data_IF_172678331280
#
_entry.id   IF_172678331280
#
_cell.length_a   1.000
_cell.length_b   1.000
_cell.length_c   1.000
_cell.angle_alpha   90.00
_cell.angle_beta   90.00
_cell.angle_gamma   90.00
#
_symmetry.space_group_name_H-M   'P 1'
#
loop_
_entity.id
_entity.type
_entity.pdbx_description
1 polymer ?
#
# COMPACT_ATOMS: atom_id res chain seq x y z
N UNK A 1 16.27 -35.45 -1.57
CA UNK A 1 14.69 -36.32 -1.44
C UNK A 1 13.74 -36.24 -2.35
N UNK A 2 13.60 -36.81 -3.60
CA UNK A 2 12.70 -36.67 -4.42
C UNK A 2 11.61 -36.62 -4.11
N UNK A 3 10.80 -35.50 -3.94
CA UNK A 3 9.35 -35.20 -3.50
C UNK A 3 8.47 -36.61 -3.79
N UNK A 4 7.67 -36.59 -2.77
CA UNK A 4 6.44 -37.81 -2.90
C UNK A 4 5.69 -37.31 -3.46
N UNK A 5 5.23 -36.33 -3.53
CA UNK A 5 3.97 -35.58 -3.80
C UNK A 5 3.78 -35.17 -6.03
N UNK A 6 5.05 -35.58 -6.53
CA UNK A 6 5.29 -35.46 -7.65
C UNK A 6 4.48 -36.38 -8.51
N UNK A 7 3.12 -35.73 -9.24
CA UNK A 7 2.59 -36.37 -9.76
C UNK A 7 0.76 -35.83 -9.34
N UNK A 8 0.11 -35.91 -8.26
CA UNK A 8 -0.97 -35.63 -8.02
C UNK A 8 -1.93 -33.99 -8.05
N UNK A 9 -2.56 -34.35 -8.91
CA UNK A 9 -3.38 -32.91 -9.13
C UNK A 9 -3.88 -32.25 -7.75
N UNK A 10 -3.57 -31.61 -7.60
CA UNK A 10 -4.35 -31.26 -5.98
C UNK A 10 -5.87 -30.62 -6.46
N UNK A 11 -6.43 -31.60 -5.45
CA UNK A 11 -7.99 -31.30 -5.39
C UNK A 11 -8.90 -30.37 -4.99
N UNK A 12 -8.54 -29.56 -5.32
CA UNK A 12 -9.07 -27.70 -5.28
C UNK A 12 -10.46 -27.97 -6.29
N UNK A 13 -11.34 -27.39 -5.37
CA UNK A 13 -12.93 -27.04 -5.87
C UNK A 13 -13.33 -26.04 -5.69
N UNK A 14 -14.76 -25.81 -6.61
CA UNK A 14 -15.33 -24.61 -6.30
C UNK A 14 -16.87 -25.02 -7.02
N UNK A 15 -17.56 -24.92 -5.62
CA UNK A 15 -18.99 -25.30 -5.86
C UNK A 15 -19.94 -24.13 -6.37
N UNK A 16 -20.42 -23.51 -7.48
CA UNK A 16 -20.88 -22.53 -8.03
C UNK A 16 -22.60 -22.15 -7.31
N UNK A 17 -23.16 -23.73 -6.77
CA UNK A 17 -24.34 -23.69 -6.03
C UNK A 17 -24.04 -23.32 -4.08
N UNK A 18 -22.84 -23.24 -4.11
CA UNK A 18 -22.64 -22.88 -2.20
C UNK A 18 -22.63 -21.28 -2.13
N UNK A 19 -23.27 -20.50 -3.35
CA UNK A 19 -22.70 -18.79 -2.72
C UNK A 19 -24.35 -18.47 -2.32
N UNK A 20 -23.63 -17.77 -1.19
CA UNK A 20 -25.11 -17.23 -0.35
C UNK A 20 -25.38 -15.47 -0.24
N UNK A 21 -26.95 -15.45 -0.94
CA UNK A 21 -26.60 -14.19 -1.63
C UNK A 21 -26.75 -12.84 0.09
N UNK A 22 -25.96 -11.79 0.02
CA UNK A 22 -25.96 -11.18 1.05
C UNK A 22 -25.76 -9.46 0.63
N UNK A 23 -26.12 -8.87 1.70
CA UNK A 23 -26.74 -7.44 1.24
C UNK A 23 -25.41 -6.65 2.31
N UNK A 24 -24.71 -5.46 1.78
CA UNK A 24 -23.77 -4.53 2.51
C UNK A 24 -24.58 -3.17 2.58
N UNK A 25 -25.05 -2.85 3.52
CA UNK A 25 -25.23 -0.93 3.58
C UNK A 25 -24.09 -0.18 3.93
N UNK A 26 -23.94 0.81 2.59
CA UNK A 26 -22.95 1.87 2.71
C UNK A 26 -22.90 2.43 3.52
N UNK A 27 -22.04 3.52 4.42
CA UNK A 27 -22.34 4.52 4.81
C UNK A 27 -23.40 5.24 4.22
N UNK A 28 -23.08 5.48 2.98
CA UNK A 28 -24.45 6.65 2.74
C UNK A 28 -25.98 6.23 2.39
N UNK A 29 -25.73 4.96 3.09
CA UNK A 29 -27.27 4.02 3.39
C UNK A 29 -27.62 3.32 1.61
N UNK A 30 -26.53 3.62 0.69
CA UNK A 30 -26.70 2.39 -0.78
C UNK A 30 -26.68 1.30 0.32
N UNK A 31 -27.68 -0.04 -0.64
CA UNK A 31 -27.91 -1.07 0.06
C UNK A 31 -27.27 -1.87 -1.33
N UNK A 32 -25.90 -2.56 -1.39
CA UNK A 32 -25.27 -3.26 -2.42
C UNK A 32 -25.36 -4.92 -1.74
N UNK A 33 -26.15 -5.39 -3.05
CA UNK A 33 -26.66 -7.11 -2.93
C UNK A 33 -24.86 -7.68 -3.57
N UNK A 34 -24.96 -8.90 -3.04
CA UNK A 34 -23.64 -9.40 -3.49
C UNK A 34 -24.17 -11.30 -3.34
N UNK A 35 -23.50 -12.22 -3.47
CA UNK A 35 -23.22 -13.49 -3.61
C UNK A 35 -21.74 -13.37 -2.73
N UNK A 36 -21.90 -14.39 -1.70
CA UNK A 36 -20.95 -14.79 -0.97
C UNK A 36 -20.38 -16.08 -1.06
N UNK A 37 -19.46 -16.42 -1.33
CA UNK A 37 -18.48 -17.89 -1.60
C UNK A 37 -17.55 -18.01 -0.69
N UNK A 38 -17.78 -18.33 0.45
CA UNK A 38 -16.59 -18.22 1.68
C UNK A 38 -16.26 -19.65 1.68
N UNK A 39 -15.13 -19.90 2.61
CA UNK A 39 -13.99 -20.94 3.17
C UNK A 39 -13.77 -21.48 1.86
N UNK A 40 -12.99 -20.95 0.65
CA UNK A 40 -12.71 -21.46 -0.28
C UNK A 40 -10.96 -21.77 -0.66
N UNK A 41 -10.81 -23.13 0.28
CA UNK A 41 -9.88 -23.61 0.63
C UNK A 41 -8.44 -23.33 -0.68
N UNK A 42 -7.57 -22.48 -0.69
CA UNK A 42 -6.53 -22.33 -2.23
C UNK A 42 -5.37 -23.39 -1.90
N UNK A 43 -5.44 -24.40 -1.50
CA UNK A 43 -4.11 -25.67 -1.46
C UNK A 43 -4.66 -27.02 -1.30
N UNK A 44 -4.16 -27.80 -1.76
CA UNK A 44 -4.71 -29.28 -1.30
C UNK A 44 -4.33 -29.69 -0.42
N UNK A 45 -3.19 -29.16 0.37
CA UNK A 45 -2.35 -29.85 1.19
C UNK A 45 -2.65 -28.60 2.89
N UNK A 46 -3.93 -28.22 3.20
CA UNK A 46 -4.22 -27.56 4.20
C UNK A 46 -3.13 -27.77 5.36
N UNK A 47 -2.51 -26.89 5.77
CA UNK A 47 -1.58 -26.96 7.14
C UNK A 47 -2.06 -26.34 8.04
N UNK A 48 -2.79 -25.52 7.96
CA UNK A 48 -3.85 -24.53 9.04
C UNK A 48 -4.77 -23.85 8.43
N UNK A 49 -6.06 -24.84 8.36
CA UNK A 49 -7.44 -24.89 8.32
C UNK A 49 -8.09 -23.45 8.86
N UNK A 50 -7.89 -22.70 9.89
CA UNK A 50 -8.02 -21.80 10.01
C UNK A 50 -7.89 -19.99 9.58
N UNK A 51 -7.32 -20.76 8.74
CA UNK A 51 -6.64 -19.36 7.97
C UNK A 51 -6.07 -19.29 6.39
N UNK A 52 -5.98 -20.91 6.23
CA UNK A 52 -5.21 -21.00 4.51
C UNK A 52 -6.75 -20.92 3.84
N UNK A 53 -7.62 -19.98 3.57
CA UNK A 53 -8.98 -20.41 3.09
C UNK A 53 -8.91 -18.65 2.19
N UNK A 54 -10.16 -18.58 1.47
CA UNK A 54 -9.99 -16.98 0.92
C UNK A 54 -12.08 -17.14 0.94
N UNK A 55 -12.57 -15.88 1.10
CA UNK A 55 -13.77 -15.83 0.69
C UNK A 55 -13.33 -14.84 -0.36
N UNK A 56 -15.03 -15.31 -1.45
CA UNK A 56 -15.21 -14.30 -2.24
C UNK A 56 -16.42 -13.76 -2.55
N UNK A 57 -16.22 -12.59 -3.06
CA UNK A 57 -17.56 -11.47 -2.94
C UNK A 57 -17.68 -11.21 -4.35
N UNK A 58 -19.08 -11.68 -4.68
CA UNK A 58 -19.19 -10.86 -6.29
C UNK A 58 -21.11 -10.36 -6.22
N UNK A 59 -20.40 -9.36 -6.57
CA UNK A 59 -21.58 -8.25 -6.59
C UNK A 59 -22.74 -8.33 -8.05
N UNK A 60 -24.17 -7.97 -7.48
CA UNK A 60 -24.94 -8.46 -8.72
C UNK A 60 -24.60 -7.53 -9.63
N UNK A 61 -24.21 -8.23 -10.67
CA UNK A 61 -24.28 -8.24 -12.50
C UNK A 61 -22.90 -8.04 -12.54
N UNK A 62 -21.88 -8.80 -11.76
CA UNK A 62 -20.66 -8.75 -12.08
C UNK A 62 -20.86 -9.84 -13.16
N UNK A 63 -19.71 -10.04 -14.02
CA UNK A 63 -19.60 -11.02 -14.96
C UNK A 63 -18.09 -11.60 -15.82
N UNK A 64 -17.83 -12.60 -16.16
CA UNK A 64 -16.07 -12.41 -16.28
C UNK A 64 -15.28 -11.51 -16.70
N UNK A 65 -15.32 -11.07 -16.82
CA UNK A 65 -14.38 -9.54 -17.53
C UNK A 65 -14.35 -8.84 -16.49
N UNK A 66 -15.53 -8.76 -15.30
CA UNK A 66 -15.06 -7.57 -14.36
C UNK A 66 -13.91 -7.92 -13.15
N UNK A 67 -12.80 -7.02 -13.02
CA UNK A 67 -12.09 -6.74 -12.36
C UNK A 67 -12.23 -7.21 -11.07
N UNK A 68 -11.08 -7.83 -10.21
CA UNK A 68 -10.96 -8.58 -9.15
C UNK A 68 -10.20 -8.03 -8.11
N UNK A 69 -10.99 -7.17 -7.04
CA UNK A 69 -10.05 -6.32 -5.64
C UNK A 69 -9.44 -7.53 -5.09
N UNK A 70 -8.36 -8.01 -4.62
CA UNK A 70 -7.68 -8.67 -3.94
C UNK A 70 -6.87 -8.08 -2.94
N UNK A 71 -7.59 -8.45 -1.72
CA UNK A 71 -7.07 -7.26 -0.42
C UNK A 71 -6.55 -8.79 0.38
N UNK A 72 -5.48 -8.24 1.05
CA UNK A 72 -4.80 -9.11 2.20
C UNK A 72 -4.82 -8.18 3.66
N UNK A 73 -5.65 -8.61 4.77
CA UNK A 73 -5.32 -7.80 5.99
C UNK A 73 -4.26 -8.93 6.29
N UNK A 74 -3.48 -9.06 6.13
CA UNK A 74 -2.02 -9.36 6.92
C UNK A 74 -1.69 -8.36 8.19
N UNK A 75 -0.78 -9.52 9.17
CA UNK A 75 -0.53 -9.32 10.45
C UNK A 75 1.01 -9.40 10.43
N UNK A 76 1.83 -8.78 11.61
CA UNK A 76 3.22 -9.09 12.26
C UNK A 76 2.88 -9.88 13.24
N UNK A 77 1.91 -10.17 13.74
CA UNK A 77 1.33 -10.95 15.26
C UNK A 77 0.31 -12.14 15.24
N UNK A 78 0.55 -11.97 14.01
CA UNK A 78 -1.01 -13.54 13.88
C UNK A 78 -1.06 -13.74 12.73
N UNK A 79 -1.86 -15.24 12.07
CA UNK A 79 -2.18 -15.53 11.22
C UNK A 79 -3.52 -14.53 11.34
N UNK A 80 -3.91 -14.32 9.88
CA UNK A 80 -4.95 -13.55 9.62
C UNK A 80 -6.57 -14.17 8.93
N UNK A 81 -7.48 -14.46 9.13
CA UNK A 81 -8.68 -15.17 8.36
C UNK A 81 -9.55 -14.01 7.29
N UNK A 82 -9.74 -14.61 6.61
CA UNK A 82 -10.54 -13.42 5.67
C UNK A 82 -11.74 -12.57 7.05
N UNK A 83 -11.96 -12.00 6.14
CA UNK A 83 -12.84 -10.70 7.09
C UNK A 83 -13.85 -10.85 5.64
N UNK A 84 -14.69 -10.28 6.10
CA UNK A 84 -16.54 -9.58 5.71
C UNK A 84 -15.87 -8.50 4.90
N UNK A 85 -16.35 -7.71 3.83
CA UNK A 85 -16.17 -6.93 3.44
C UNK A 85 -17.20 -5.51 4.28
N UNK A 86 -16.28 -4.61 4.14
CA UNK A 86 -16.73 -3.24 5.21
C UNK A 86 -17.34 -1.90 4.63
N UNK A 87 -18.20 -1.03 4.60
CA UNK A 87 -18.51 -0.44 3.49
C UNK A 87 -17.40 0.83 4.21
N UNK A 88 -16.56 0.61 4.81
CA UNK A 88 -15.62 1.65 5.24
C UNK A 88 -14.29 1.74 4.62
N UNK A 89 -14.05 0.93 4.15
CA UNK A 89 -12.92 0.29 3.02
C UNK A 89 -12.78 0.17 1.88
N UNK A 90 -11.62 0.13 0.98
CA UNK A 90 -11.45 -0.01 -0.43
C UNK A 90 -12.40 -1.60 -0.70
N UNK A 91 -13.15 -2.30 -0.30
CA UNK A 91 -13.68 -3.64 -0.11
C UNK A 91 -15.40 -3.58 -0.20
N UNK A 92 -15.67 -2.86 0.56
CA UNK A 92 -17.00 -2.17 0.28
C UNK A 92 -17.13 -1.06 -0.52
N UNK A 93 -16.56 -0.19 -0.76
CA UNK A 93 -16.59 1.05 -2.35
C UNK A 93 -15.92 -0.02 -3.31
N UNK A 94 -15.26 -1.08 -3.97
CA UNK A 94 -15.19 -2.38 -4.69
C UNK A 94 -16.65 -2.40 -5.28
N UNK A 95 -17.36 -3.59 -4.29
CA UNK A 95 -18.53 -4.17 -4.23
C UNK A 95 -19.19 -2.77 -4.61
N UNK A 96 -19.52 -1.68 -4.19
CA UNK A 96 -20.59 -0.60 -4.35
C UNK A 96 -20.22 -0.17 -5.79
N UNK A 97 -19.03 -0.27 -6.97
CA UNK A 97 -18.55 -0.11 -7.68
C UNK A 97 -18.28 -1.32 -8.79
N UNK A 98 -19.23 -2.38 -8.44
CA UNK A 98 -19.33 -3.81 -8.82
C UNK A 98 -18.11 -4.19 -9.25
N UNK A 99 -17.02 -4.54 -8.33
CA UNK A 99 -15.98 -5.10 -8.52
C UNK A 99 -16.23 -6.34 -7.81
N UNK A 100 -15.55 -7.57 -8.42
CA UNK A 100 -15.40 -8.77 -7.73
C UNK A 100 -14.23 -8.49 -6.61
N UNK A 101 -14.17 -9.11 -5.53
CA UNK A 101 -13.94 -8.41 -3.81
C UNK A 101 -13.34 -10.31 -3.70
N UNK A 102 -12.09 -10.48 -3.41
CA UNK A 102 -11.37 -11.62 -3.24
C UNK A 102 -10.68 -11.33 -2.02
N UNK A 103 -10.72 -12.30 -0.60
CA UNK A 103 -10.21 -12.04 0.63
C UNK A 103 -9.33 -13.18 1.10
N UNK A 104 -8.21 -13.81 0.70
CA UNK A 104 -7.53 -14.20 1.43
C UNK A 104 -7.24 -14.14 2.81
N UNK A 105 -6.78 -15.34 3.47
CA UNK A 105 -6.58 -15.86 5.13
C UNK A 105 -4.95 -15.64 4.78
N UNK A 106 -4.10 -16.25 5.91
CA UNK A 106 -2.91 -16.22 5.59
C UNK A 106 -2.08 -16.66 6.95
N UNK A 107 -1.23 -17.71 6.54
CA UNK A 107 -0.45 -18.50 8.45
C UNK A 107 0.61 -17.09 8.62
N UNK A 108 0.91 -17.63 9.55
CA UNK A 108 1.52 -16.85 10.66
C UNK A 108 3.34 -17.16 10.61
N UNK A 109 4.34 -17.90 9.78
CA UNK A 109 5.46 -17.86 10.69
C UNK A 109 6.75 -16.90 9.75
N UNK A 110 6.44 -16.41 8.43
CA UNK A 110 7.21 -15.58 7.49
C UNK A 110 6.66 -15.06 6.36
N UNK A 111 7.34 -13.92 6.48
CA UNK A 111 7.21 -13.27 5.21
C UNK A 111 6.50 -13.74 4.11
N UNK A 112 8.12 -14.77 3.46
CA UNK A 112 7.93 -16.01 2.61
C UNK A 112 6.01 -17.04 2.61
N UNK A 113 6.38 -17.44 3.74
CA UNK A 113 5.45 -18.19 3.76
C UNK A 113 3.80 -17.43 3.71
N UNK A 114 3.72 -16.18 4.16
CA UNK A 114 2.68 -15.31 4.23
C UNK A 114 2.50 -15.26 2.40
N UNK A 115 3.33 -14.98 1.61
CA UNK A 115 3.63 -14.39 0.09
C UNK A 115 3.15 -16.21 -0.66
N UNK A 116 3.66 -17.18 -0.04
CA UNK A 116 2.88 -18.17 -0.97
C UNK A 116 1.74 -18.52 -0.54
N UNK A 117 1.31 -17.97 0.75
CA UNK A 117 -0.02 -18.21 0.32
C UNK A 117 -0.75 -17.21 -0.12
N UNK A 118 -0.33 -16.18 -0.28
CA UNK A 118 -1.11 -14.97 -1.86
C UNK A 118 -1.09 -15.52 -3.41
N UNK A 119 0.18 -16.20 -3.10
CA UNK A 119 0.54 -16.61 -4.31
C UNK A 119 -0.61 -18.29 -4.91
N UNK A 120 -0.56 -18.68 -3.80
CA UNK A 120 -1.66 -19.88 -4.08
C UNK A 120 -3.51 -19.43 -4.10
N UNK A 121 -3.42 -18.26 -3.44
CA UNK A 121 -4.60 -17.77 -3.68
C UNK A 121 -5.14 -17.15 -5.31
N UNK A 122 -3.90 -16.50 -5.64
CA UNK A 122 -4.28 -16.13 -6.87
C UNK A 122 -4.51 -16.97 -7.94
N UNK A 123 -3.68 -18.27 -7.56
CA UNK A 123 -3.47 -19.52 -8.72
C UNK A 123 -5.01 -20.12 -9.05
N UNK A 124 -5.53 -20.25 -7.63
CA UNK A 124 -7.03 -20.69 -7.58
C UNK A 124 -8.03 -19.62 -8.27
N UNK A 125 -7.85 -18.28 -8.06
CA UNK A 125 -8.69 -17.65 -8.53
C UNK A 125 -8.80 -17.76 -10.35
N UNK A 126 -7.09 -18.29 -10.48
CA UNK A 126 -6.94 -18.37 -12.08
C UNK A 126 -7.69 -19.88 -12.79
N UNK A 127 -7.43 -20.63 -11.71
CA UNK A 127 -7.98 -21.90 -11.56
C UNK A 127 -9.90 -22.35 -12.21
N UNK A 128 -10.35 -21.30 -11.50
CA UNK A 128 -11.71 -21.35 -11.52
C UNK A 128 -12.16 -20.35 -12.69
N UNK A 129 -11.40 -19.26 -12.91
CA UNK A 129 -11.94 -17.85 -13.87
C UNK A 129 -13.17 -18.48 -14.93
N UNK A 130 -13.29 -19.24 -15.37
CA UNK A 130 -14.43 -19.55 -16.09
C UNK A 130 -15.27 -20.05 -15.21
N UNK A 131 -15.51 -20.26 -14.11
CA UNK A 131 -16.74 -20.85 -13.17
C UNK A 131 -17.24 -19.59 -12.24
N UNK A 132 -16.28 -18.84 -12.27
CA UNK A 132 -16.34 -17.92 -11.42
C UNK A 132 -16.75 -16.47 -12.17
N UNK A 133 -17.33 -15.59 -11.35
CA UNK A 133 -17.90 -14.29 -12.24
C UNK A 133 -16.07 -13.43 -11.25
N UNK A 134 -15.94 -12.76 -12.07
CA UNK A 134 -14.45 -11.78 -11.91
C UNK A 134 -13.77 -12.13 -13.06
N UNK A 135 -12.35 -11.53 -13.89
CA UNK A 135 -11.43 -11.83 -14.38
C UNK A 135 -10.26 -11.97 -13.35
N UNK A 136 -9.45 -13.41 -13.38
CA UNK A 136 -8.24 -13.33 -13.27
C UNK A 136 -7.03 -12.85 -14.01
N UNK A 137 -7.25 -12.67 -14.81
CA UNK A 137 -6.37 -11.82 -15.91
C UNK A 137 -6.46 -10.15 -15.22
N UNK A 138 -7.05 -9.70 -14.33
CA UNK A 138 -7.45 -8.18 -13.41
C UNK A 138 -7.84 -8.35 -12.31
N UNK A 139 -6.95 -8.88 -11.31
CA UNK A 139 -6.41 -8.92 -10.56
C UNK A 139 -5.53 -7.40 -10.17
N UNK A 140 -6.34 -7.20 -8.68
CA UNK A 140 -5.93 -5.98 -8.23
C UNK A 140 -5.57 -6.42 -6.74
N UNK A 141 -4.05 -6.36 -6.49
CA UNK A 141 -4.12 -6.60 -5.07
C UNK A 141 -3.81 -5.33 -4.22
N UNK A 142 -4.35 -5.79 -3.32
CA UNK A 142 -4.16 -4.50 -2.28
C UNK A 142 -3.90 -4.50 -1.04
N UNK A 143 -2.90 -3.89 -0.17
CA UNK A 143 -3.15 -4.04 1.21
C UNK A 143 -2.46 -2.65 1.61
N UNK A 144 -1.66 -3.18 3.02
CA UNK A 144 -1.92 -1.79 3.77
C UNK A 144 -0.63 -2.15 4.97
N UNK A 145 0.34 -1.32 5.35
CA UNK A 145 1.54 -1.94 6.30
C UNK A 145 2.36 -2.86 6.00
N UNK A 146 1.78 -4.07 6.31
CA UNK A 146 2.45 -5.19 6.17
C UNK A 146 1.52 -5.79 5.22
N UNK A 147 0.36 -5.77 4.73
CA UNK A 147 -0.47 -6.12 3.64
C UNK A 147 0.24 -5.29 2.69
N UNK A 148 0.30 -4.19 2.82
CA UNK A 148 1.21 -3.42 1.36
C UNK A 148 2.53 -4.15 1.11
N UNK A 149 3.20 -4.70 2.14
CA UNK A 149 4.52 -4.76 1.84
C UNK A 149 4.49 -6.63 1.28
N UNK A 150 3.55 -7.31 1.38
CA UNK A 150 3.22 -8.83 1.09
C UNK A 150 2.76 -8.06 -1.03
N UNK A 151 1.41 -7.43 -0.93
CA UNK A 151 1.46 -7.08 -1.95
C UNK A 151 2.30 -6.62 -3.10
N UNK A 152 3.14 -5.85 -2.53
CA UNK A 152 4.40 -5.34 -3.07
C UNK A 152 5.50 -6.46 -3.56
N UNK A 153 5.72 -7.33 -2.85
CA UNK A 153 6.37 -9.16 -2.98
C UNK A 153 5.75 -9.60 -4.23
N UNK A 154 4.60 -9.47 -4.20
CA UNK A 154 3.26 -10.31 -4.91
C UNK A 154 3.82 -9.96 -6.28
N UNK A 155 3.61 -8.48 -6.29
CA UNK A 155 3.94 -7.48 -7.92
C UNK A 155 5.14 -7.63 -8.16
N UNK A 156 6.17 -8.16 -7.47
CA UNK A 156 7.52 -7.96 -7.84
C UNK A 156 8.13 -9.42 -8.40
N UNK A 157 6.85 -10.21 -7.50
CA UNK A 157 7.61 -11.45 -7.74
C UNK A 157 7.03 -12.60 -8.40
N UNK A 158 5.88 -12.08 -9.55
CA UNK A 158 5.34 -12.75 -10.24
C UNK A 158 5.82 -13.90 -11.37
N UNK A 159 5.00 -15.05 -10.99
CA UNK A 159 5.51 -16.69 -11.53
C UNK A 159 7.00 -16.81 -11.46
N UNK A 160 7.58 -16.19 -10.53
CA UNK A 160 9.22 -16.66 -10.17
C UNK A 160 9.60 -17.79 -10.07
N UNK A 161 10.24 -18.64 -10.42
CA UNK A 161 10.53 -20.24 -10.39
C UNK A 161 11.00 -20.28 -9.32
N UNK A 162 11.84 -19.91 -8.14
CA UNK A 162 12.02 -19.88 -7.01
C UNK A 162 10.87 -20.46 -5.57
N UNK A 163 9.62 -19.79 -6.10
CA UNK A 163 8.60 -20.76 -5.05
C UNK A 163 7.49 -21.81 -5.58
N UNK A 164 8.12 -21.95 -6.89
CA UNK A 164 7.37 -23.33 -7.74
C UNK A 164 7.24 -24.62 -6.89
N UNK A 165 8.73 -24.76 -6.63
CA UNK A 165 8.46 -26.01 -5.65
C UNK A 165 7.34 -25.89 -4.53
N UNK A 166 7.78 -24.56 -3.78
CA UNK A 166 7.03 -24.90 -2.81
C UNK A 166 5.07 -24.70 -2.67
N UNK A 167 4.99 -24.04 -3.79
CA UNK A 167 3.70 -24.11 -4.25
C UNK A 167 2.85 -25.29 -4.95
N UNK A 168 4.18 -26.34 -5.32
CA UNK A 168 3.41 -27.80 -5.41
C UNK A 168 3.38 -28.46 -4.48
N UNK A 169 4.61 -28.07 -3.42
CA UNK A 169 4.35 -29.30 -2.13
C UNK A 169 2.90 -28.60 -1.43
N UNK A 170 2.70 -27.61 -1.23
CA UNK A 170 1.52 -26.98 -0.61
C UNK A 170 0.27 -27.43 -1.75
N UNK A 171 0.41 -28.17 -2.74
CA UNK A 171 -0.91 -28.61 -3.65
C UNK A 171 -1.25 -27.17 -4.02
N UNK A 172 -1.18 -25.85 -4.41
CA UNK A 172 -1.18 -25.00 -5.03
C UNK A 172 -1.45 -25.42 -7.23
N UNK A 173 -2.37 -24.78 -6.99
CA UNK A 173 -3.10 -25.02 -8.84
C UNK A 173 -1.28 -24.56 -9.42
N UNK A 174 -1.31 -25.28 -10.47
CA UNK A 174 -0.55 -25.46 -11.54
C UNK A 174 -1.19 -24.09 -12.25
N UNK A 175 -0.91 -23.56 -12.23
CA UNK A 175 -1.00 -21.67 -12.95
C UNK A 175 -0.85 -20.58 -13.00
N UNK A 176 -0.43 -19.32 -13.33
CA UNK A 176 0.55 -18.16 -13.37
C UNK A 176 -0.18 -17.55 -11.78
N UNK A 177 0.84 -16.94 -11.18
CA UNK A 177 0.38 -16.08 -9.84
C UNK A 177 0.97 -14.63 -10.19
N UNK A 178 0.96 -13.82 -11.48
CA UNK A 178 1.24 -12.56 -11.46
C UNK A 178 -0.09 -11.68 -11.43
N UNK A 179 -0.32 -10.38 -11.39
CA UNK A 179 -1.13 -9.85 -10.69
C UNK A 179 -0.96 -8.61 -11.73
N UNK A 180 -2.51 -7.76 -12.05
CA UNK A 180 -2.66 -6.44 -13.21
C UNK A 180 -1.94 -5.83 -12.17
N UNK A 181 -2.73 -4.94 -11.02
CA UNK A 181 -2.15 -4.10 -10.38
C UNK A 181 -1.68 -4.47 -9.28
N UNK A 182 -0.91 -3.33 -8.36
CA UNK A 182 -0.77 -3.73 -7.10
C UNK A 182 -1.13 -1.98 -6.43
N UNK A 183 -2.07 -2.08 -5.22
CA UNK A 183 -2.29 -1.16 -4.62
C UNK A 183 -1.69 -1.31 -3.26
N UNK A 184 -0.43 -0.15 -2.69
CA UNK A 184 -0.03 -0.35 -1.27
C UNK A 184 -0.01 0.95 -0.76
N UNK A 185 -0.53 0.41 0.58
CA UNK A 185 -0.55 1.75 1.60
C UNK A 185 0.54 1.72 2.26
N UNK A 186 1.55 2.39 2.71
CA UNK A 186 2.11 2.81 3.89
C UNK A 186 3.08 1.47 3.49
N UNK A 187 3.49 0.70 2.77
CA UNK A 187 4.35 -0.38 2.33
C UNK A 187 5.39 -0.57 3.86
N UNK A 188 5.43 -1.60 4.64
CA UNK A 188 6.67 -1.92 5.15
C UNK A 188 7.71 -2.60 4.51
N UNK A 189 8.23 -2.58 3.59
CA UNK A 189 8.73 -2.61 2.66
C UNK A 189 10.32 -2.71 3.28
N UNK A 190 11.62 -3.97 3.36
CA UNK A 190 13.16 -4.32 3.07
C UNK A 190 12.89 -3.58 4.66
N UNK A 191 12.68 -4.36 5.99
CA UNK A 191 12.17 -4.68 7.05
C UNK A 191 13.94 -3.84 7.71
N UNK A 192 15.00 -4.74 7.24
CA UNK A 192 16.06 -4.31 7.65
C UNK A 192 16.61 -3.35 7.46
N UNK A 193 16.59 -2.64 5.94
CA UNK A 193 16.65 -0.96 5.53
C UNK A 193 15.16 -0.08 6.25
N UNK A 194 14.94 -0.51 6.46
CA UNK A 194 13.56 0.29 7.11
C UNK A 194 14.04 1.40 8.17
N UNK A 195 14.58 0.56 9.46
CA UNK A 195 15.22 1.44 10.18
C UNK A 195 16.64 1.91 9.69
N UNK A 196 17.37 1.82 9.04
CA UNK A 196 18.70 2.73 8.58
C UNK A 196 17.92 3.55 8.03
N UNK A 197 16.78 3.56 6.85
CA UNK A 197 15.84 4.43 6.25
C UNK A 197 15.22 5.56 7.13
N UNK A 198 14.76 4.90 7.83
CA UNK A 198 14.40 5.79 8.83
C UNK A 198 15.09 6.71 9.51
N UNK A 199 16.64 6.07 10.32
CA UNK A 199 17.85 7.35 10.99
C UNK A 199 18.19 7.94 9.87
N UNK A 200 18.09 7.52 8.37
CA UNK A 200 18.31 8.73 7.37
C UNK A 200 18.08 9.45 6.92
N UNK A 201 16.72 9.53 7.66
CA UNK A 201 15.70 10.46 6.88
C UNK A 201 15.71 11.40 8.42
N UNK A 202 15.54 10.77 9.41
CA UNK A 202 15.27 11.36 10.32
C UNK A 202 16.29 11.95 12.03
N UNK A 203 17.39 11.33 11.43
CA UNK A 203 18.80 11.94 12.34
C UNK A 203 18.98 13.06 12.72
N UNK A 204 18.45 14.04 11.50
CA UNK A 204 18.54 15.69 11.73
C UNK A 204 17.65 16.26 13.03
N UNK A 205 16.89 15.38 13.78
CA UNK A 205 16.15 15.61 14.67
C UNK A 205 16.63 15.10 16.15
N UNK A 206 18.01 14.81 16.22
CA UNK A 206 18.51 14.18 17.18
C UNK A 206 18.96 15.50 17.76
N UNK A 207 18.55 15.35 19.24
CA UNK A 207 19.13 16.68 20.39
C UNK A 207 18.42 17.67 19.97
N UNK A 208 17.32 18.52 19.15
CA UNK A 208 16.47 19.31 19.07
C UNK A 208 14.68 18.91 19.48
N UNK A 209 14.93 17.85 19.01
CA UNK A 209 13.47 17.41 19.01
C UNK A 209 13.38 15.72 19.56
N UNK A 210 14.28 15.50 19.21
CA UNK A 210 14.49 13.54 19.83
C UNK A 210 15.92 13.48 20.68
N UNK A 211 15.48 13.70 21.58
CA UNK A 211 16.69 13.70 22.63
C UNK A 211 17.16 12.18 22.67
N UNK A 212 18.42 11.90 22.07
CA UNK A 212 19.03 10.76 22.54
C UNK A 212 19.94 10.67 23.18
N UNK A 213 20.20 9.16 23.96
CA UNK A 213 21.98 9.21 24.56
C UNK A 213 23.08 9.17 23.63
N UNK A 214 23.95 9.45 24.16
CA UNK A 214 25.34 9.58 23.20
C UNK A 214 25.15 8.00 22.33
N UNK A 215 24.91 6.93 22.75
CA UNK A 215 25.37 5.59 22.25
C UNK A 215 24.19 5.91 21.34
N UNK A 216 23.05 6.07 21.63
CA UNK A 216 21.82 6.13 20.57
C UNK A 216 21.88 7.27 19.58
N UNK A 217 22.69 7.88 19.35
CA UNK A 217 22.86 8.96 18.19
C UNK A 217 23.89 8.66 17.47
N UNK A 218 24.74 7.79 18.11
CA UNK A 218 26.31 7.02 17.54
C UNK A 218 25.61 5.94 17.01
N UNK A 219 24.66 5.46 17.05
CA UNK A 219 23.66 4.12 16.57
C UNK A 219 22.69 4.70 15.38
N UNK A 220 22.35 5.85 15.49
CA UNK A 220 21.50 6.59 15.10
C UNK A 220 22.51 6.89 13.30
N UNK A 221 23.59 7.36 13.53
CA UNK A 221 24.34 8.30 12.39
C UNK A 221 24.97 6.43 11.83
N UNK A 222 25.40 5.92 12.44
CA UNK A 222 25.83 4.55 11.90
C UNK A 222 24.58 3.78 10.82
N UNK A 223 23.31 3.58 10.91
CA UNK A 223 22.02 3.39 10.77
C UNK A 223 21.95 4.02 9.60
N UNK A 224 22.13 5.27 9.62
CA UNK A 224 21.80 6.28 8.28
C UNK A 224 22.99 6.54 7.48
N UNK A 225 23.96 6.40 7.65
CA UNK A 225 25.19 5.78 6.92
C UNK A 225 25.23 4.73 6.02
N UNK A 226 24.61 3.47 6.68
CA UNK A 226 24.42 2.48 5.78
C UNK A 226 23.46 2.69 4.78
N UNK A 227 21.92 3.22 5.19
CA UNK A 227 21.05 3.32 4.27
C UNK A 227 21.61 4.22 3.44
N UNK A 228 22.42 5.41 3.54
CA UNK A 228 23.21 6.12 2.02
C UNK A 228 23.89 5.43 1.51
N UNK A 229 24.43 4.25 2.22
CA UNK A 229 25.38 3.48 1.19
C UNK A 229 24.56 2.52 0.27
N UNK A 230 23.31 2.03 0.80
CA UNK A 230 22.35 0.81 0.07
C UNK A 230 21.49 2.12 -0.91
N UNK A 231 21.20 2.96 -1.13
CA UNK A 231 20.71 4.04 -1.73
C UNK A 231 21.81 4.08 -3.01
N UNK A 232 22.79 4.41 -1.96
CA UNK A 232 24.03 4.68 -3.65
C UNK A 232 23.93 3.47 -4.59
N UNK A 233 24.14 2.43 -4.12
CA UNK A 233 23.74 1.19 -5.02
C UNK A 233 22.93 0.96 -5.69
N UNK A 234 21.42 1.02 -5.48
CA UNK A 234 20.02 1.16 -6.10
C UNK A 234 20.52 1.77 -7.53
N UNK A 235 21.28 2.67 -7.53
CA UNK A 235 21.71 3.29 -8.84
C UNK A 235 20.35 4.02 -9.64
N UNK A 236 19.37 4.65 -8.65
CA UNK A 236 17.94 5.22 -9.27
C UNK A 236 18.30 6.32 -10.02
N UNK A 237 17.23 6.69 -10.77
CA UNK A 237 17.36 7.96 -11.99
C UNK A 237 15.97 8.19 -11.50
N UNK A 238 16.14 9.93 -11.90
CA UNK A 238 15.21 10.74 -11.33
C UNK A 238 14.40 10.58 -13.06
N UNK A 239 12.94 10.00 -12.32
CA UNK A 239 12.11 9.38 -13.71
C UNK A 239 11.67 10.86 -14.49
N UNK A 240 11.99 12.16 -13.95
CA UNK A 240 11.38 13.59 -14.64
C UNK A 240 13.00 14.12 -15.31
N UNK A 241 14.15 13.50 -15.34
CA UNK A 241 15.63 14.10 -15.86
C UNK A 241 15.98 13.03 -16.63
N UNK A 242 15.99 11.37 -15.64
CA UNK A 242 17.12 11.00 -15.94
C UNK A 242 18.73 11.03 -15.52
N UNK A 243 18.16 12.00 -14.38
CA UNK A 243 19.40 12.41 -13.51
C UNK A 243 19.82 11.14 -11.94
N UNK A 244 21.20 10.90 -12.20
CA UNK A 244 21.31 9.72 -11.04
C UNK A 244 21.46 10.52 -10.15
N UNK A 245 20.33 9.64 -8.72
CA UNK A 245 19.93 9.70 -7.32
C UNK A 245 20.88 9.33 -6.51
N UNK A 246 21.18 9.42 -6.39
CA UNK A 246 22.52 9.36 -4.86
C UNK A 246 21.78 9.89 -3.11
N UNK A 247 22.33 9.49 -1.89
CA UNK A 247 21.98 10.14 -1.04
C UNK A 247 21.94 11.23 -0.80
N UNK A 248 22.95 12.08 -1.36
CA UNK A 248 22.73 13.76 -1.33
C UNK A 248 22.04 14.03 -2.11
N UNK A 249 21.32 13.70 -3.10
CA UNK A 249 20.23 14.50 -3.63
C UNK A 249 18.97 14.23 -3.63
N UNK A 250 19.38 12.99 -3.41
CA UNK A 250 17.67 12.20 -2.65
C UNK A 250 16.58 12.72 -1.88
N UNK A 251 17.46 13.58 -0.96
CA UNK A 251 16.88 14.38 0.20
C UNK A 251 15.68 15.42 -0.11
N UNK A 252 16.72 16.16 -1.46
CA UNK A 252 16.17 17.13 -2.75
C UNK A 252 14.45 16.25 -2.87
N UNK A 253 14.99 15.07 -3.84
CA UNK A 253 13.94 14.56 -4.07
C UNK A 253 12.66 14.37 -3.47
N UNK A 254 12.70 13.81 -1.96
CA UNK A 254 12.05 14.01 -1.13
C UNK A 254 10.96 15.18 -0.62
N UNK A 255 12.11 16.13 -0.75
CA UNK A 255 11.10 17.28 -0.05
C UNK A 255 10.39 18.08 -1.53
N UNK A 256 10.80 17.70 -2.99
CA UNK A 256 9.95 17.56 -4.24
C UNK A 256 8.64 17.31 -4.09
N UNK A 257 8.76 15.45 -3.25
CA UNK A 257 7.33 14.73 -3.65
C UNK A 257 7.04 15.32 -2.53
N UNK A 258 6.93 15.92 -1.15
CA UNK A 258 6.34 16.50 -0.16
C UNK A 258 5.51 17.71 -0.81
N UNK A 259 6.50 18.67 -1.70
CA UNK A 259 5.45 20.01 -2.37
C UNK A 259 4.70 19.45 -2.94
N UNK A 260 4.89 18.70 -4.12
CA UNK A 260 3.73 18.25 -4.57
C UNK A 260 2.53 17.42 -3.75
N UNK A 261 2.63 16.84 -3.17
CA UNK A 261 1.99 16.67 -2.30
C UNK A 261 1.16 17.27 -1.20
N UNK A 262 1.82 18.68 -0.69
CA UNK A 262 0.55 20.01 -0.44
C UNK A 262 0.30 19.96 -1.57
N UNK A 263 0.72 20.59 -2.33
CA UNK A 263 0.05 20.86 -3.68
C UNK A 263 -1.10 20.45 -4.24
N UNK A 264 -1.03 19.73 -4.45
CA UNK A 264 -2.39 18.75 -4.72
C UNK A 264 -3.49 18.35 -4.09
N UNK A 265 -2.73 18.37 -2.20
CA UNK A 265 -4.01 18.68 -1.37
C UNK A 265 -4.36 20.02 -1.50
N UNK A 266 -3.73 21.35 -1.53
CA UNK A 266 -4.14 22.38 -1.80
C UNK A 266 -5.25 22.77 -2.96
N UNK A 267 -4.85 22.20 -3.88
CA UNK A 267 -5.87 22.12 -4.76
C UNK A 267 -7.32 21.25 -4.87
N UNK A 268 -6.96 20.33 -3.68
CA UNK A 268 -8.10 19.26 -3.11
C UNK A 268 -9.16 20.39 -2.52
N UNK A 269 -8.46 21.94 -2.13
CA UNK A 269 -8.95 22.63 -0.82
C UNK A 269 -8.53 22.31 0.88
N UNK A 270 -7.59 22.01 0.81
CA UNK A 270 -6.93 21.33 2.29
C UNK A 270 -6.04 22.67 2.46
N UNK A 271 -7.01 22.90 3.89
CA UNK A 271 -5.59 23.93 4.02
C UNK A 271 -4.05 23.38 4.65
N UNK A 272 -3.45 24.32 4.16
CA UNK A 272 -1.83 24.05 4.67
C UNK A 272 -1.37 25.06 5.43
N UNK A 273 -0.93 23.98 6.76
CA UNK A 273 -0.68 25.09 8.16
C UNK A 273 0.79 26.18 7.77
N UNK A 274 1.17 27.43 7.83
CA UNK A 274 1.93 28.24 7.35
C UNK A 274 2.76 27.81 8.65
N UNK A 275 2.66 27.17 9.64
CA UNK A 275 3.54 26.85 11.08
C UNK A 275 4.75 25.92 10.88
N UNK A 276 4.24 25.19 9.22
CA UNK A 276 5.75 24.11 9.20
C UNK A 276 6.81 24.57 8.14
N UNK A 277 7.06 26.16 8.35
CA UNK A 277 8.05 26.24 7.68
C UNK A 277 8.13 26.11 5.77
N UNK A 278 6.70 25.96 5.54
CA UNK A 278 6.62 26.27 4.48
C UNK A 278 5.34 27.22 3.85
N UNK A 279 5.07 28.21 2.86
CA UNK A 279 4.13 29.24 2.29
C UNK A 279 3.96 28.91 0.52
N UNK A 280 2.77 28.83 0.20
CA UNK A 280 2.82 28.69 -1.03
C UNK A 280 2.37 30.38 -1.41
N UNK A 281 2.73 30.68 -2.61
CA UNK A 281 2.73 31.97 -3.19
C UNK A 281 1.49 33.24 -3.40
N UNK A 282 -0.24 32.28 -3.64
CA UNK A 282 -1.01 32.88 -3.94
C UNK A 282 -2.30 32.84 -2.41
N UNK A 283 -1.34 32.27 -1.35
CA UNK A 283 -1.80 32.07 0.09
C UNK A 283 -1.99 32.81 0.73
N UNK A 284 -1.01 33.75 1.29
CA UNK A 284 -0.63 35.13 1.82
C UNK A 284 -2.35 36.09 1.88
N UNK A 285 -2.98 36.26 1.31
CA UNK A 285 -4.09 37.30 1.23
C UNK A 285 -5.34 36.44 2.17
N UNK A 286 -5.23 35.22 1.59
CA UNK A 286 -6.39 34.45 2.31
C UNK A 286 -6.56 33.83 3.29
N UNK A 287 -5.78 33.86 4.01
CA UNK A 287 -5.63 32.85 5.18
C UNK A 287 -5.41 33.55 6.18
N UNK A 288 -5.47 35.04 6.20
CA UNK A 288 -5.43 35.76 7.06
C UNK A 288 -5.87 35.87 8.20
N UNK A 289 -7.60 35.89 7.15
CA UNK A 289 -9.04 35.86 8.01
C UNK A 289 -9.78 34.62 8.66
N UNK A 290 -9.13 33.86 8.52
CA UNK A 290 -9.50 32.14 8.95
C UNK A 290 -9.00 31.51 9.99
N UNK A 291 -8.03 32.17 10.45
CA UNK A 291 -7.70 31.51 12.22
C UNK A 291 -8.71 30.99 13.18
N UNK A 292 -9.02 30.12 12.82
CA UNK A 292 -9.54 28.90 14.37
C UNK A 292 -9.18 28.17 14.38
N UNK A 293 -8.66 27.95 15.32
CA UNK A 293 -8.51 26.86 16.28
C UNK A 293 -8.66 25.50 15.52
N UNK A 294 -7.77 24.50 15.16
CA UNK A 294 -7.68 23.70 15.27
C UNK A 294 -7.25 22.52 16.22
N UNK A 295 -8.57 21.99 16.92
CA UNK A 295 -7.32 21.45 18.28
C UNK A 295 -6.28 20.02 18.05
N UNK A 296 -5.29 19.31 18.64
CA UNK A 296 -3.98 18.72 18.49
C UNK A 296 -4.98 17.30 18.05
N UNK A 297 -4.61 16.08 17.46
CA UNK A 297 -5.53 15.85 17.02
C UNK A 297 -5.87 14.62 17.97
N UNK A 298 -6.89 14.72 18.98
CA UNK A 298 -7.60 13.76 20.19
C UNK A 298 -7.95 12.77 19.28
N UNK A 299 -7.93 11.46 19.95
CA UNK A 299 -8.01 10.16 19.59
C UNK A 299 -9.85 10.55 19.00
N UNK A 300 -10.16 10.46 17.81
CA UNK A 300 -11.77 10.20 17.45
C UNK A 300 -12.25 9.12 17.56
N UNK A 301 -13.61 9.28 18.21
CA UNK A 301 -14.33 8.10 19.05
C UNK A 301 -14.91 7.77 17.35
N UNK A 302 -15.53 6.40 17.32
CA UNK A 302 -15.94 5.07 16.41
C UNK A 302 -16.73 6.02 15.92
N UNK A 303 -17.84 7.53 16.64
CA UNK A 303 -18.80 8.25 15.83
C UNK A 303 -18.37 9.03 15.00
N UNK A 304 -16.93 9.82 15.39
CA UNK A 304 -16.73 10.79 14.46
C UNK A 304 -16.03 10.48 13.41
N UNK A 305 -15.27 9.48 13.53
CA UNK A 305 -14.86 8.35 12.36
C UNK A 305 -15.97 8.24 11.52
N UNK A 306 -16.97 7.49 11.99
CA UNK A 306 -18.32 7.62 10.71
C UNK A 306 -18.66 8.68 10.19
N UNK A 307 -19.20 10.02 10.93
CA UNK A 307 -19.31 11.28 10.61
C UNK A 307 -18.44 11.39 9.75
N UNK A 308 -17.43 11.89 9.96
CA UNK A 308 -16.21 12.13 8.62
C UNK A 308 -16.10 11.14 7.71
N UNK A 309 -16.15 10.20 7.85
CA UNK A 309 -16.26 9.01 6.52
C UNK A 309 -17.54 9.30 5.61
N UNK A 310 -18.81 10.16 6.48
CA UNK A 310 -20.40 10.23 5.63
C UNK A 310 -19.71 11.81 5.42
N UNK A 311 -18.95 12.33 5.43
CA UNK A 311 -18.86 13.75 4.93
C UNK A 311 -18.27 13.46 3.33
N UNK A 312 -17.02 13.06 3.35
CA UNK A 312 -15.99 12.45 2.36
C UNK A 312 -17.09 11.85 1.16
N UNK A 313 -18.04 11.11 1.47
CA UNK A 313 -18.92 9.91 1.01
C UNK A 313 -20.15 10.93 0.41
N UNK A 314 -20.08 11.99 0.62
CA UNK A 314 -21.60 12.88 0.12
C UNK A 314 -21.19 13.99 -0.48
N UNK A 315 -19.86 14.47 -0.86
CA UNK A 315 -19.24 15.52 -1.33
C UNK A 315 -19.62 15.17 -3.33
N UNK A 316 -20.61 16.04 -3.50
CA UNK A 316 -20.86 16.15 -5.09
C UNK A 316 -19.74 15.52 -5.99
N UNK A 317 -19.93 14.79 -6.86
CA UNK A 317 -19.14 14.69 -7.98
C UNK A 317 -19.13 15.84 -9.16
N UNK A 318 -19.00 17.01 -8.52
CA UNK A 318 -18.65 17.68 -9.35
C UNK A 318 -16.88 17.48 -10.31
N UNK A 319 -17.18 17.14 -11.79
CA UNK A 319 -16.16 17.12 -12.55
C UNK A 319 -15.22 18.54 -12.85
N UNK A 320 -14.81 19.08 -11.69
CA UNK A 320 -14.40 20.01 -11.81
C UNK A 320 -12.59 19.61 -12.58
N UNK A 321 -12.31 19.36 -14.52
CA UNK A 321 -11.06 19.75 -14.82
C UNK A 321 -10.48 20.69 -14.07
N UNK A 322 -9.68 20.52 -13.08
CA UNK A 322 -8.46 21.46 -12.09
C UNK A 322 -7.56 21.50 -13.84
N UNK A 323 -7.19 22.42 -14.45
CA UNK A 323 -6.23 22.61 -15.17
C UNK A 323 -4.80 22.72 -14.06
N UNK A 324 -4.52 21.99 -14.11
CA UNK A 324 -2.67 21.46 -13.22
C UNK A 324 -2.07 22.47 -13.62
N UNK A 325 -2.31 23.85 -12.86
CA UNK A 325 -0.69 24.61 -12.93
C UNK A 325 0.51 24.25 -12.67
N UNK A 326 1.45 24.25 -13.55
CA UNK A 326 2.60 24.00 -12.93
C UNK A 326 3.00 24.23 -11.75
N UNK A 327 3.63 22.83 -10.88
CA UNK A 327 4.45 23.16 -9.21
C UNK A 327 5.13 24.01 -9.14
N UNK A 328 6.14 24.79 -10.40
CA UNK A 328 7.13 26.09 -9.68
C UNK A 328 6.24 26.92 -9.61
N UNK A 329 5.31 26.92 -9.70
CA UNK A 329 4.05 28.27 -9.76
C UNK A 329 3.78 28.83 -8.31
N UNK A 330 3.34 27.62 -7.60
CA UNK A 330 3.03 27.89 -5.73
C UNK A 330 3.91 27.32 -4.98
N UNK A 331 5.24 26.92 -5.18
CA UNK A 331 5.94 26.99 -3.83
C UNK A 331 7.11 27.89 -3.98
N UNK A 332 6.66 28.30 -2.94
CA UNK A 332 8.07 28.96 -2.05
C UNK A 332 9.00 28.43 -1.50
N UNK A 333 9.28 28.20 -0.19
CA UNK A 333 10.02 27.39 0.53
C UNK A 333 9.57 26.38 1.85
N UNK A 334 9.66 24.84 1.39
CA UNK A 334 9.90 24.23 2.35
C UNK A 334 11.02 23.41 2.49
N UNK A 335 11.47 23.82 3.90
CA UNK A 335 12.44 23.77 4.40
C UNK A 335 12.53 21.98 5.26
N UNK A 336 12.71 20.88 4.14
CA UNK A 336 12.97 19.83 4.75
C UNK A 336 13.49 19.41 6.36
N UNK A 337 14.45 19.63 6.79
CA UNK A 337 14.56 19.86 8.42
C UNK A 337 13.72 20.05 9.39
N UNK A 338 13.17 21.81 9.17
CA UNK A 338 11.98 22.15 9.79
C UNK A 338 10.79 20.85 9.57
N UNK A 339 10.33 20.76 8.79
CA UNK A 339 9.37 19.51 8.69
C UNK A 339 9.58 18.48 9.23
N UNK A 340 10.86 17.81 8.92
CA UNK A 340 10.56 16.50 9.82
C UNK A 340 10.95 17.32 11.63
N UNK A 341 11.67 17.69 12.13
CA UNK A 341 11.53 18.47 12.99
C UNK A 341 10.26 18.65 14.09
N UNK A 342 9.24 19.31 13.11
CA UNK A 342 7.80 19.47 13.17
C UNK A 342 7.06 18.04 13.47
N UNK A 343 7.49 17.16 12.32
CA UNK A 343 7.00 15.69 12.90
C UNK A 343 7.32 15.39 13.53
N UNK A 344 8.42 15.28 14.48
CA UNK A 344 9.33 14.74 15.41
C UNK A 344 8.35 15.33 16.68
N UNK A 345 8.50 16.79 16.53
CA UNK A 345 7.80 17.24 17.75
C UNK A 345 6.35 16.60 18.05
N UNK A 346 5.24 16.01 16.88
CA UNK A 346 4.13 15.96 17.16
C UNK A 346 3.41 14.57 17.52
N UNK A 347 4.54 13.74 17.16
CA UNK A 347 4.57 12.20 17.53
C UNK A 347 5.91 11.66 17.92
N UNK A 348 5.72 10.60 18.82
CA UNK A 348 6.45 9.83 19.19
C UNK A 348 7.41 8.89 18.45
N UNK A 349 9.05 9.51 18.48
CA UNK A 349 9.61 9.08 17.82
C UNK A 349 10.25 7.65 18.12
N UNK A 350 10.53 6.70 17.08
CA UNK A 350 11.24 5.69 17.35
C UNK A 350 12.38 5.80 17.79
N UNK A 351 12.91 4.84 19.00
CA UNK A 351 14.34 4.71 19.07
C UNK A 351 15.04 4.20 17.96
N UNK A 352 16.50 4.40 17.85
CA UNK A 352 17.55 3.91 16.95
C UNK A 352 17.52 2.22 17.67
N UNK A 353 17.26 1.31 16.33
CA UNK A 353 16.79 0.32 16.35
C UNK A 353 18.29 -0.59 17.25
N UNK A 354 18.08 -1.62 17.88
CA UNK A 354 19.23 -2.82 18.30
C UNK A 354 19.46 -3.52 17.50
N UNK A 355 21.04 -4.30 16.67
CA UNK A 355 20.97 -5.07 15.55
C UNK A 355 20.31 -6.25 16.48
N UNK A 356 19.27 -7.18 15.76
CA UNK A 356 18.98 -8.13 15.93
C UNK A 356 17.79 -8.92 16.19
N UNK A 357 16.87 -8.03 16.70
CA UNK A 357 15.49 -8.55 16.85
C UNK A 357 14.11 -8.17 15.91
N UNK A 358 14.27 -9.10 14.66
CA UNK A 358 13.30 -9.12 13.61
C UNK A 358 12.56 -9.97 13.23
N UNK A 359 11.56 -10.88 14.07
CA UNK A 359 10.67 -12.14 13.56
C UNK A 359 10.60 -12.22 12.02
N UNK A 360 10.13 -11.00 11.78
CA UNK A 360 9.81 -10.89 9.78
C UNK A 360 10.44 -10.13 8.71
N UNK A 361 11.52 -10.34 7.85
CA UNK A 361 11.79 -8.95 6.69
C UNK A 361 10.81 -9.94 5.66
N UNK A 362 10.25 -8.63 4.99
CA UNK A 362 9.67 -8.15 4.28
C UNK A 362 10.55 -7.75 2.86
N UNK A 363 11.13 -8.64 2.39
CA UNK A 363 12.11 -8.00 1.42
C UNK A 363 11.95 -7.87 -0.20
N UNK A 364 11.59 -6.41 -0.84
CA UNK A 364 10.98 -6.66 -2.06
C UNK A 364 12.09 -6.75 -2.63
N UNK A 365 12.26 -7.67 -3.93
CA UNK A 365 13.24 -7.67 -4.94
C UNK A 365 12.91 -7.16 -6.08
N UNK A 366 13.35 -6.08 -6.17
CA UNK A 366 12.92 -5.35 -7.68
C UNK A 366 14.07 -5.44 -8.76
N UNK A 367 14.13 -5.95 -9.83
CA UNK A 367 15.05 -5.88 -11.11
C UNK A 367 15.43 -7.62 -11.31
N UNK A 368 14.79 -8.55 -10.85
CA UNK A 368 14.95 -9.57 -11.10
C UNK A 368 14.04 -10.03 -12.51
N UNK A 369 14.56 -10.22 -13.76
CA UNK A 369 14.43 -10.62 -15.02
C UNK A 369 13.73 -11.92 -15.02
N UNK A 370 13.71 -12.62 -14.08
CA UNK A 370 12.71 -13.87 -14.53
C UNK A 370 11.23 -14.02 -13.90
N UNK A 371 10.93 -12.87 -13.11
CA UNK A 371 9.93 -12.34 -12.74
C UNK A 371 8.78 -11.84 -13.20
N UNK A 372 7.78 -12.02 -13.28
CA UNK A 372 7.01 -10.92 -13.75
C UNK A 372 6.15 -9.62 -13.20
N UNK A 373 7.03 -8.44 -13.11
CA UNK A 373 6.22 -7.19 -11.95
C UNK A 373 5.33 -6.88 -12.59
N UNK A 374 4.45 -6.68 -11.60
CA UNK A 374 3.21 -5.80 -12.19
C UNK A 374 3.24 -4.90 -12.99
N UNK A 375 2.68 -4.41 -14.19
CA UNK A 375 2.47 -3.15 -14.68
C UNK A 375 2.17 -1.93 -13.93
N UNK A 376 1.28 -2.33 -13.44
CA UNK A 376 0.28 -0.77 -12.33
C UNK A 376 0.79 -0.63 -11.07
N UNK A 377 0.99 0.63 -10.53
CA UNK A 377 1.03 0.57 -9.26
C UNK A 377 0.39 2.07 -8.59
N UNK A 378 -0.01 1.66 -8.04
CA UNK A 378 -1.27 2.35 -6.87
C UNK A 378 -0.12 2.90 -5.20
N UNK A 379 0.83 3.78 -4.93
CA UNK A 379 1.40 4.04 -3.86
C UNK A 379 1.58 5.16 -3.48
N UNK A 380 0.95 4.92 -1.70
CA UNK A 380 0.65 6.13 -1.16
C UNK A 380 1.28 5.91 0.43
N UNK A 381 2.06 6.77 0.49
CA UNK A 381 2.46 7.17 2.08
C UNK A 381 2.26 8.19 2.55
N UNK A 382 2.18 8.00 4.11
CA UNK A 382 1.32 9.16 5.07
C UNK A 382 2.49 10.54 4.95
N UNK A 383 2.56 11.57 4.21
CA UNK A 383 3.42 12.72 4.59
C UNK A 383 3.72 13.34 6.08
N UNK A 384 2.69 12.99 7.09
CA UNK A 384 2.69 12.79 8.52
C UNK A 384 3.61 11.88 9.02
N UNK A 385 3.49 10.38 8.22
CA UNK A 385 3.92 9.31 9.12
C UNK A 385 5.08 9.40 9.67
N UNK A 386 5.32 9.30 10.86
CA UNK A 386 6.92 9.33 11.40
C UNK A 386 6.94 7.93 11.90
N UNK A 387 6.46 6.60 12.12
CA UNK A 387 6.75 5.30 12.25
C UNK A 387 7.59 4.53 11.45
N UNK A 388 7.25 5.05 10.53
CA UNK A 388 7.93 4.10 9.28
C UNK A 388 8.78 5.32 7.97
N UNK A 389 9.66 5.11 7.35
CA UNK A 389 10.64 5.49 6.64
C UNK A 389 9.71 6.15 5.30
N UNK A 390 9.41 7.19 4.77
CA UNK A 390 8.89 7.19 3.58
C UNK A 390 10.03 7.66 2.34
N UNK A 391 11.32 7.30 2.75
CA UNK A 391 12.46 7.05 1.77
C UNK A 391 12.53 6.03 1.00
N UNK A 392 12.01 5.03 2.03
CA UNK A 392 12.02 3.54 1.61
C UNK A 392 11.25 3.43 0.75
N UNK A 393 10.15 3.30 0.73
CA UNK A 393 8.93 4.02 -0.32
C UNK A 393 8.72 4.60 -0.81
N UNK A 394 9.36 5.86 -1.29
CA UNK A 394 10.14 6.43 -2.29
C UNK A 394 10.70 6.28 -3.20
N UNK A 395 11.82 5.52 -2.57
CA UNK A 395 13.13 4.76 -3.28
C UNK A 395 12.28 3.58 -4.12
N UNK A 396 11.59 2.71 -3.67
CA UNK A 396 10.96 1.72 -4.11
C UNK A 396 9.99 2.26 -5.21
N UNK A 397 9.17 3.24 -5.56
CA UNK A 397 8.49 4.02 -5.96
C UNK A 397 9.17 4.03 -7.52
N UNK A 398 10.73 4.85 -7.36
CA UNK A 398 11.23 5.11 -7.97
C UNK A 398 12.32 4.24 -9.22
N UNK A 399 11.93 3.03 -8.15
CA UNK A 399 13.01 1.66 -8.77
C UNK A 399 11.92 1.37 -9.83
N UNK A 400 10.73 1.43 -9.48
CA UNK A 400 9.40 0.95 -10.48
C UNK A 400 9.35 1.44 -11.73
N UNK A 401 9.24 2.86 -11.53
CA UNK A 401 9.61 3.59 -12.92
C UNK A 401 10.74 3.72 -13.20
N UNK A 402 11.95 3.38 -13.09
CA UNK A 402 13.26 2.94 -13.68
C UNK A 402 13.34 2.03 -14.47
N UNK A 403 12.73 0.89 -14.10
CA UNK A 403 11.96 -0.47 -14.84
C UNK A 403 10.76 -0.49 -15.94
N UNK A 404 10.26 1.14 -16.23
CA UNK A 404 9.33 1.08 -17.20
C UNK A 404 8.29 0.76 -17.24
N UNK A 405 7.78 0.69 -15.90
CA UNK A 405 6.73 0.38 -14.65
C UNK A 405 5.11 1.81 -14.68
N UNK A 406 4.39 1.61 -14.86
CA UNK A 406 3.22 2.67 -14.19
C UNK A 406 2.81 2.85 -13.11
N UNK A 407 3.64 4.02 -12.42
CA UNK A 407 3.87 3.90 -10.93
C UNK A 407 2.96 5.43 -10.48
N UNK A 408 1.63 5.38 -10.10
CA UNK A 408 0.84 6.78 -9.50
C UNK A 408 1.19 6.62 -8.17
N UNK A 409 2.51 7.38 -7.73
CA UNK A 409 2.95 7.48 -6.43
C UNK A 409 3.00 8.53 -5.81
N UNK A 410 2.56 9.12 -4.49
CA UNK A 410 2.14 10.12 -3.66
C UNK A 410 2.36 9.79 -2.03
N UNK A 411 3.68 11.00 -1.16
CA UNK A 411 3.37 11.28 -0.17
C UNK A 411 2.11 11.87 0.31
N UNK A 412 1.10 11.23 0.66
CA UNK A 412 -0.83 11.72 0.77
C UNK A 412 -0.50 12.77 2.19
N UNK A 413 -0.45 13.97 1.55
CA UNK A 413 -0.37 15.24 2.83
C UNK A 413 -1.70 15.39 3.76
N UNK A 414 -1.00 15.07 4.80
CA UNK A 414 -2.30 15.26 6.51
C UNK A 414 -2.74 14.02 6.53
N UNK A 415 -2.18 12.66 5.94
CA UNK A 415 -1.78 12.01 6.63
C UNK A 415 -0.43 11.22 7.31
N UNK A 416 -1.24 10.24 8.63
CA UNK A 416 -0.37 9.27 9.15
C UNK A 416 -0.17 8.16 8.08
N UNK A 417 0.40 7.30 9.50
CA UNK A 417 0.48 5.79 8.69
C UNK A 417 -0.87 5.14 8.27
N UNK A 418 -1.47 4.63 7.75
CA UNK A 418 -2.44 3.59 7.41
C UNK A 418 -2.70 3.70 6.03
N UNK A 419 -3.98 3.21 5.68
CA UNK A 419 -4.67 2.52 4.31
C UNK A 419 -6.25 3.37 4.17
N UNK A 420 -6.62 2.97 2.99
CA UNK A 420 -8.45 2.81 2.75
C UNK A 420 -8.68 4.94 2.99
N UNK A 421 -7.72 5.62 2.71
CA UNK A 421 -8.08 7.26 1.80
C UNK A 421 -8.01 7.42 0.80
N UNK A 422 -8.49 8.30 0.09
CA UNK A 422 -8.86 8.92 -0.91
C UNK A 422 -9.44 7.59 -1.91
N UNK A 423 -10.10 7.04 -1.30
CA UNK A 423 -10.78 6.19 -2.12
C UNK A 423 -11.45 6.43 -3.75
N UNK A 424 -12.11 7.28 -3.66
CA UNK A 424 -12.47 8.26 -5.03
C UNK A 424 -11.49 8.24 -5.95
N UNK A 425 -10.17 8.31 -5.51
CA UNK A 425 -8.98 8.85 -6.04
C UNK A 425 -8.43 7.19 -6.91
N UNK A 426 -8.35 6.64 -6.03
CA UNK A 426 -8.21 5.07 -6.13
C UNK A 426 -9.06 4.26 -7.08
N UNK A 427 -10.54 4.20 -6.91
CA UNK A 427 -11.49 4.03 -8.26
C UNK A 427 -10.96 4.58 -9.56
N UNK A 428 -11.39 5.74 -8.92
CA UNK A 428 -10.80 6.56 -10.46
C UNK A 428 -9.45 6.12 -11.87
N UNK A 429 -8.76 6.19 -10.67
CA UNK A 429 -7.18 5.00 -11.08
C UNK A 429 -7.53 3.97 -11.87
N UNK A 430 -8.28 3.36 -10.82
CA UNK A 430 -8.22 1.44 -11.82
C UNK A 430 -8.83 1.53 -12.90
N UNK A 431 -9.97 2.63 -13.14
CA UNK A 431 -11.06 2.64 -14.37
C UNK A 431 -9.62 3.39 -15.53
N UNK A 432 -9.22 4.12 -15.18
CA UNK A 432 -8.37 4.56 -16.08
C UNK A 432 -7.12 3.28 -16.48
N UNK A 433 -6.47 2.50 -16.03
CA UNK A 433 -5.79 1.37 -16.19
C UNK A 433 -6.78 0.08 -16.70
N UNK A 434 -8.04 -0.09 -16.61
CA UNK A 434 -8.46 -0.87 -16.96
C UNK A 434 -9.33 -0.57 -18.27
N UNK A 435 -9.20 0.72 -18.68
CA UNK A 435 -10.00 1.28 -19.93
C UNK A 435 -8.58 1.34 -21.20
N UNK A 436 -7.25 2.13 -20.47
CA UNK A 436 -6.50 2.26 -21.00
C UNK A 436 -5.61 0.72 -21.86
N UNK A 437 -5.87 -0.44 -21.51
CA UNK A 437 -5.29 -1.63 -21.92
C UNK A 437 -5.66 -1.95 -23.02
#
# INVERSE_FOLDING_TARGET
MASIYAGKKPNLTFDTGSGVTKTLVMPSGKAVEYVAYERLYFVGNVEDSACQYMNVYVPKGATQKTPILFRTYAREDRPHEPTEPTGLDATGRALAEGYVVAIPGGRFTSAHVQLLDLKAAVRYLRLFDKKMAGSAERIIADGTGVGGALVSMLGTTGNHPDYEQQLEEMGAADKKDDVYACVCYSPLLNKEQEDQAYEWLFNCTNNQTRPLTAEQAMRSNELAAQYASYLNSLELKNPTDGTLMKADNFRSYIKWQLIKAAQTAKNAGALIPDSIGFTFSDVAEELSASQATTPAPQQMTMEERLRNAAKYLNSPRQGRKVEAKPVGEYLVNLDLETYLNFLASTQRMKEPAEAGDRAMAYNVETGDRTAQTAPHWYIRHGAMDCQTSFATTTAFAVKLQNQGKEVNFLLAWNRTFGGDYALDELFDWIEFIIHSS
#
